data_IF_678622182922
#
_entry.id   IF_678622182922
#
_cell.length_a   1.000
_cell.length_b   1.000
_cell.length_c   1.000
_cell.angle_alpha   90.00
_cell.angle_beta   90.00
_cell.angle_gamma   90.00
#
_symmetry.space_group_name_H-M   'P 1'
#
loop_
_entity.id
_entity.type
_entity.pdbx_description
1 polymer ?
#
# COMPACT_ATOMS: atom_id res chain seq x y z
N UNK A 1 -2.99 -5.57 13.96
CA UNK A 1 -3.27 -5.62 12.30
C UNK A 1 -3.90 -6.61 11.87
N UNK A 2 -4.23 -7.61 12.56
CA UNK A 2 -6.00 -8.27 12.12
C UNK A 2 -7.50 -7.57 12.13
N UNK A 3 -6.44 -6.49 13.11
CA UNK A 3 -7.94 -5.60 13.46
C UNK A 3 -8.47 -4.89 12.61
N UNK A 4 -8.05 -4.21 11.52
CA UNK A 4 -8.38 -3.49 10.84
C UNK A 4 -9.10 -3.93 9.50
N UNK A 5 -8.32 -4.90 9.29
CA UNK A 5 -8.98 -5.83 7.89
C UNK A 5 -10.27 -6.29 8.34
N UNK A 6 -10.34 -7.03 10.06
CA UNK A 6 -11.16 -7.28 10.31
C UNK A 6 -12.67 -6.22 10.41
N UNK A 7 -12.65 -5.16 11.11
CA UNK A 7 -12.91 -4.09 11.29
C UNK A 7 -14.15 -3.63 9.89
N UNK A 8 -13.18 -3.52 8.84
CA UNK A 8 -13.77 -2.99 7.30
C UNK A 8 -14.16 -4.20 6.71
N UNK A 9 -14.32 -5.26 7.07
CA UNK A 9 -14.87 -6.73 6.26
C UNK A 9 -13.83 -6.65 5.15
N UNK A 10 -12.42 -6.45 5.08
CA UNK A 10 -11.75 -6.71 3.71
C UNK A 10 -10.68 -7.64 4.18
N UNK A 11 -9.85 -8.30 3.29
CA UNK A 11 -8.71 -9.16 3.10
C UNK A 11 -7.72 -8.49 3.35
N UNK A 12 -6.77 -9.07 3.96
CA UNK A 12 -5.47 -8.49 4.78
C UNK A 12 -4.47 -8.02 3.75
N UNK A 13 -4.32 -9.24 2.15
CA UNK A 13 -4.10 -7.94 1.01
C UNK A 13 -4.73 -7.23 0.91
N UNK A 14 -5.74 -6.68 0.71
CA UNK A 14 -6.20 -5.39 0.13
C UNK A 14 -6.15 -4.21 0.92
N UNK A 15 -5.87 -4.30 2.48
CA UNK A 15 -5.83 -3.05 3.13
C UNK A 15 -4.25 -3.00 3.46
N UNK A 16 -3.19 -4.39 2.85
CA UNK A 16 -1.91 -4.32 2.38
C UNK A 16 -1.48 -3.41 1.28
N UNK A 17 -2.56 -3.61 0.18
CA UNK A 17 -2.06 -2.77 -0.77
C UNK A 17 -2.76 -1.50 -0.83
N UNK A 18 -3.66 -0.92 0.16
CA UNK A 18 -4.06 0.26 0.22
C UNK A 18 -2.97 1.03 0.88
N UNK A 19 -2.43 0.52 2.25
CA UNK A 19 -1.04 0.87 3.06
C UNK A 19 0.08 1.29 2.15
N UNK A 20 0.46 0.35 0.86
CA UNK A 20 1.37 0.31 0.39
C UNK A 20 1.51 1.29 -0.96
N UNK A 21 0.28 1.86 -1.16
CA UNK A 21 -0.50 2.56 -1.88
C UNK A 21 -0.52 1.57 -3.26
N UNK A 22 -0.54 0.29 -3.41
CA UNK A 22 -0.38 -0.09 -4.56
C UNK A 22 -2.17 -0.41 -5.75
N UNK A 23 -3.02 0.24 -4.23
CA UNK A 23 -4.32 0.58 -5.06
C UNK A 23 -5.28 1.54 -3.62
N UNK A 24 -5.87 2.25 -4.28
CA UNK A 24 -6.76 3.45 -3.73
C UNK A 24 -7.92 2.67 -3.27
N UNK A 25 -9.12 3.00 -1.79
CA UNK A 25 -9.99 2.63 -1.67
C UNK A 25 -11.09 3.48 -2.69
N UNK A 26 -12.01 2.94 -2.61
CA UNK A 26 -13.16 3.68 -3.13
C UNK A 26 -13.60 5.10 -2.03
N UNK A 27 -14.09 5.97 -2.44
CA UNK A 27 -14.36 6.81 -1.59
C UNK A 27 -15.83 6.16 -0.74
N UNK A 28 -16.44 5.20 -0.81
CA UNK A 28 -17.57 4.54 -0.02
C UNK A 28 -16.24 3.61 0.71
N UNK A 29 -15.01 3.15 0.80
CA UNK A 29 -14.39 2.69 1.50
C UNK A 29 -13.13 3.51 2.66
N UNK A 30 -13.20 4.56 1.69
CA UNK A 30 -11.80 6.02 2.61
C UNK A 30 -13.07 6.29 4.02
N UNK A 31 -14.60 6.65 3.86
CA UNK A 31 -15.56 6.80 4.98
C UNK A 31 -15.19 5.53 5.89
N UNK A 32 -15.23 4.49 5.35
CA UNK A 32 -15.15 3.27 6.50
C UNK A 32 -14.30 2.88 6.83
N UNK A 33 -12.79 3.46 6.36
CA UNK A 33 -11.78 3.34 6.82
C UNK A 33 -11.41 4.55 8.24
N UNK A 34 -12.13 5.71 7.51
CA UNK A 34 -11.85 7.20 8.18
C UNK A 34 -12.36 6.48 9.75
N UNK A 35 -14.06 5.84 9.76
CA UNK A 35 -15.01 6.27 10.84
C UNK A 35 -14.00 4.80 11.52
N UNK A 36 -13.38 3.78 11.41
CA UNK A 36 -12.58 2.59 11.76
C UNK A 36 -11.38 2.89 12.60
N UNK A 37 -11.23 4.25 12.17
CA UNK A 37 -9.64 4.83 12.53
C UNK A 37 -9.78 5.76 13.24
N UNK A 38 -11.33 6.64 13.20
CA UNK A 38 -11.60 7.94 14.26
C UNK A 38 -10.83 9.32 13.60
N UNK A 39 -10.58 9.15 12.27
CA UNK A 39 -9.90 9.93 11.39
C UNK A 39 -11.04 10.63 10.41
N UNK A 40 -10.51 11.73 9.90
CA UNK A 40 -10.97 12.54 8.70
C UNK A 40 -10.56 11.85 7.23
N UNK A 41 -11.75 11.82 6.17
CA UNK A 41 -11.11 11.51 4.98
C UNK A 41 -10.04 12.60 4.35
N UNK A 42 -9.88 13.45 4.78
CA UNK A 42 -8.69 14.53 4.40
C UNK A 42 -7.41 13.96 5.15
N UNK A 43 -7.40 13.52 6.31
CA UNK A 43 -6.29 13.01 6.79
C UNK A 43 -5.67 11.44 6.08
N UNK A 44 -6.87 10.97 5.17
CA UNK A 44 -6.11 9.76 4.56
C UNK A 44 -6.19 10.58 3.10
N UNK A 45 -6.26 11.22 2.46
CA UNK A 45 -5.94 11.69 0.99
C UNK A 45 -4.55 12.81 0.97
N UNK A 46 -3.95 12.46 2.14
CA UNK A 46 -2.54 13.43 2.15
C UNK A 46 -1.75 12.49 2.02
N UNK A 47 -1.50 11.01 1.58
CA UNK A 47 -0.86 10.16 1.50
C UNK A 47 -0.78 10.57 -0.37
N UNK A 48 1.05 10.90 -0.52
CA UNK A 48 1.07 10.89 -1.93
C UNK A 48 0.79 9.63 -2.73
N UNK A 49 -0.24 9.68 -3.75
CA UNK A 49 -0.72 9.36 -4.31
C UNK A 49 0.33 8.49 -5.62
N UNK A 50 -0.32 7.48 -6.12
CA UNK A 50 0.41 6.47 -7.11
C UNK A 50 1.14 6.56 -8.40
N UNK A 51 1.27 8.36 -8.48
CA UNK A 51 2.47 9.03 -9.66
C UNK A 51 3.78 8.87 -8.81
N UNK A 52 3.89 8.53 -7.32
CA UNK A 52 5.46 8.23 -7.49
C UNK A 52 5.46 6.99 -7.49
N UNK A 53 6.35 6.17 -8.77
CA UNK A 53 6.95 5.49 -9.09
C UNK A 53 8.07 5.55 -8.46
N UNK A 54 8.80 6.06 -7.81
CA UNK A 54 10.01 5.83 -6.75
C UNK A 54 9.65 4.93 -5.48
N UNK A 55 8.49 5.76 -5.57
CA UNK A 55 7.49 4.78 -4.03
C UNK A 55 7.49 3.36 -4.48
N UNK A 56 6.81 3.52 -5.54
CA UNK A 56 6.42 2.05 -5.69
C UNK A 56 7.41 1.20 -6.52
N UNK A 57 8.93 1.27 -6.97
CA UNK A 57 9.71 0.85 -6.71
C UNK A 57 10.49 0.15 -6.02
N UNK A 58 10.35 1.24 -5.02
CA UNK A 58 11.23 0.80 -3.56
C UNK A 58 10.84 -0.02 -2.77
N UNK A 59 9.02 -0.10 -3.21
CA UNK A 59 8.57 -1.00 -2.10
C UNK A 59 8.72 -2.66 -2.61
N UNK A 60 8.72 -2.73 -3.95
CA UNK A 60 9.08 -3.78 -4.98
C UNK A 60 10.05 -4.03 -4.53
N UNK A 61 11.18 -3.18 -4.86
CA UNK A 61 12.64 -3.79 -4.79
C UNK A 61 13.09 -4.78 -3.50
N UNK A 62 12.61 -3.81 -2.22
CA UNK A 62 12.44 -4.47 -0.73
C UNK A 62 12.04 -5.59 -0.81
N UNK A 63 10.56 -6.18 -1.11
CA UNK A 63 9.96 -7.63 -1.37
C UNK A 63 10.77 -8.33 -2.01
N UNK A 64 11.25 -8.19 -3.39
CA UNK A 64 12.34 -9.12 -4.02
C UNK A 64 13.37 -9.37 -3.05
N UNK A 65 14.25 -8.26 -2.59
CA UNK A 65 15.50 -8.54 -1.67
C UNK A 65 15.15 -9.25 -0.62
N UNK A 66 13.77 -8.89 0.14
CA UNK A 66 13.35 -10.01 1.85
C UNK A 66 13.27 -11.67 1.13
N UNK A 67 12.94 -12.02 -0.28
CA UNK A 67 12.32 -13.02 -0.57
C UNK A 67 13.62 -14.07 -0.93
N UNK A 68 14.66 -12.99 -2.01
CA UNK A 68 16.12 -13.74 -1.78
C UNK A 68 16.94 -13.54 -1.53
N UNK A 69 16.50 -12.83 -0.08
CA UNK A 69 17.43 -12.90 1.12
C UNK A 69 18.81 -12.27 0.56
N UNK A 70 18.32 -11.35 -0.28
CA UNK A 70 19.65 -9.99 -1.11
C UNK A 70 19.48 -8.60 -0.30
N UNK A 71 20.11 -7.72 -0.33
CA UNK A 71 20.01 -6.43 -0.69
C UNK A 71 19.45 -5.98 -1.32
N UNK A 72 18.54 -4.55 -1.14
CA UNK A 72 17.53 -4.23 -2.04
C UNK A 72 17.87 -3.71 -3.14
N UNK A 73 19.14 -3.20 -2.82
CA UNK A 73 20.24 -2.24 -3.96
C UNK A 73 20.28 -3.10 -4.51
N UNK A 74 20.80 -4.63 -4.70
CA UNK A 74 20.90 -5.61 -5.97
C UNK A 74 19.97 -5.96 -6.53
N UNK A 75 18.50 -5.17 -6.28
CA UNK A 75 17.68 -5.22 -7.37
C UNK A 75 17.50 -4.23 -8.00
N UNK A 76 17.94 -5.16 -9.74
CA UNK A 76 17.27 -3.77 -10.78
C UNK A 76 16.50 -4.51 -11.16
N UNK A 77 15.49 -3.66 -11.83
CA UNK A 77 14.00 -3.40 -12.88
C UNK A 77 14.41 -3.50 -14.52
N UNK A 78 14.56 -4.26 -15.09
CA UNK A 78 14.72 -4.51 -17.09
C UNK A 78 13.09 -4.32 -17.77
N UNK A 79 12.77 -3.60 -18.22
CA UNK A 79 11.89 -3.67 -18.97
C UNK A 79 12.52 -3.75 -20.88
N UNK A 80 12.20 -4.72 -20.90
CA UNK A 80 12.47 -4.85 -22.67
C UNK A 80 11.17 -5.15 -23.49
N UNK A 81 11.58 -4.61 -24.48
CA UNK A 81 10.52 -4.92 -25.44
C UNK A 81 10.98 -5.53 -26.94
#
# INVERSE_FOLDING_TARGET
MADLAQRIGVSKPTVWAWKHGRARPREARLKEIAEALGTTIEDLDGLPGTDDLAFLMAQYRKQIATHFHVAPEKVKFVIAF
#
